data_IF_631761354318
#
_entry.id   IF_631761354318
#
_cell.length_a   1.000
_cell.length_b   1.000
_cell.length_c   1.000
_cell.angle_alpha   90.00
_cell.angle_beta   90.00
_cell.angle_gamma   90.00
#
_symmetry.space_group_name_H-M   'P 1'
#
loop_
_entity.id
_entity.type
_entity.pdbx_description
1 polymer ?
#
# COMPACT_ATOMS: atom_id res chain seq x y z
N UNK A 1 -3.59 -3.86 21.77
CA UNK A 1 -2.10 -3.77 20.82
C UNK A 1 -2.72 -3.53 19.19
N UNK A 2 -1.89 -2.56 18.73
CA UNK A 2 -2.49 -2.71 17.56
C UNK A 2 -1.48 -3.24 16.18
N UNK A 3 -2.45 -3.44 15.17
CA UNK A 3 -1.85 -3.83 13.78
C UNK A 3 -2.16 -2.96 12.56
N UNK A 4 -0.98 -2.98 11.50
CA UNK A 4 -1.44 -2.40 10.53
C UNK A 4 -2.47 -3.21 9.36
N UNK A 5 -2.97 -2.69 8.29
CA UNK A 5 -3.93 -3.01 8.03
C UNK A 5 -3.72 -2.39 6.51
N UNK A 6 -4.15 -3.06 5.21
CA UNK A 6 -4.24 -2.16 3.80
C UNK A 6 -5.09 -2.82 2.84
N UNK A 7 -6.06 -2.07 2.66
CA UNK A 7 -6.79 -3.21 1.30
C UNK A 7 -5.97 -2.27 0.18
N UNK A 8 -4.58 -2.02 -0.11
CA UNK A 8 -4.04 -1.74 -1.46
C UNK A 8 -4.17 -3.37 -2.11
N UNK A 9 -4.14 -4.33 -1.94
CA UNK A 9 -3.85 -5.28 -2.93
C UNK A 9 -5.60 -5.27 -3.58
N UNK A 10 -6.15 -4.91 -2.50
CA UNK A 10 -7.57 -4.54 -3.69
C UNK A 10 -8.04 -4.11 -4.50
N UNK A 11 -7.26 -2.58 -4.00
CA UNK A 11 -7.28 -1.45 -5.08
C UNK A 11 -6.25 -1.89 -6.15
N UNK A 12 -5.18 -2.42 -6.14
CA UNK A 12 -3.96 -2.95 -7.40
C UNK A 12 -4.86 -3.75 -8.32
N UNK A 13 -5.77 -4.74 -7.82
CA UNK A 13 -6.09 -6.14 -8.41
C UNK A 13 -7.54 -5.05 -9.18
N UNK A 14 -8.02 -4.28 -8.25
CA UNK A 14 -8.90 -3.80 -9.77
C UNK A 14 -8.92 -2.66 -10.53
N UNK A 15 -7.26 -2.27 -10.24
CA UNK A 15 -7.15 -1.62 -11.25
C UNK A 15 -6.41 -2.18 -12.46
N UNK A 16 -6.21 -3.40 -12.31
CA UNK A 16 -5.36 -4.00 -13.28
C UNK A 16 -4.32 -4.49 -13.40
N UNK A 17 -3.50 -3.75 -11.99
CA UNK A 17 -1.68 -4.20 -12.42
C UNK A 17 -1.45 -5.05 -11.30
N UNK A 18 -0.26 -5.46 -11.70
CA UNK A 18 0.73 -6.50 -11.22
C UNK A 18 1.28 -5.51 -9.69
N UNK A 19 2.18 -6.36 -9.03
CA UNK A 19 2.85 -5.74 -7.96
C UNK A 19 4.13 -4.75 -8.40
N UNK A 20 4.97 -5.59 -9.75
CA UNK A 20 5.71 -5.06 -10.15
C UNK A 20 5.09 -3.59 -10.88
N UNK A 21 4.44 -3.82 -11.71
CA UNK A 21 3.69 -2.50 -12.11
C UNK A 21 3.12 -1.33 -11.46
N UNK A 22 2.77 -1.85 -10.22
CA UNK A 22 2.63 -0.63 -9.27
C UNK A 22 3.82 0.04 -8.94
N UNK A 23 4.67 -1.05 -8.52
CA UNK A 23 5.92 -0.63 -7.74
C UNK A 23 6.34 0.41 -8.82
N UNK A 24 6.63 0.33 -10.13
CA UNK A 24 7.26 1.11 -10.79
C UNK A 24 6.05 2.29 -11.08
N UNK A 25 5.40 1.94 -11.65
CA UNK A 25 4.29 3.68 -11.34
C UNK A 25 4.52 4.23 -10.16
N UNK A 26 4.84 3.93 -8.92
CA UNK A 26 5.40 4.78 -7.91
C UNK A 26 6.74 4.90 -7.16
N UNK A 27 7.76 4.51 -7.89
CA UNK A 27 8.91 4.84 -7.86
C UNK A 27 9.31 3.89 -6.86
N UNK A 28 8.84 2.51 -6.71
CA UNK A 28 9.32 1.79 -5.67
C UNK A 28 9.65 0.57 -6.10
N UNK A 29 10.32 -0.36 -5.30
CA UNK A 29 10.55 -2.06 -5.94
C UNK A 29 9.06 -3.06 -5.11
N UNK A 30 8.99 -4.14 -5.97
CA UNK A 30 7.83 -4.85 -5.68
C UNK A 30 8.30 -5.62 -4.77
N UNK A 31 9.42 -5.65 -4.16
CA UNK A 31 9.18 -5.96 -2.52
C UNK A 31 8.91 -5.27 -1.78
N UNK A 32 8.33 -3.98 -1.62
CA UNK A 32 8.37 -3.10 -0.88
C UNK A 32 6.55 -3.14 -0.98
N UNK A 33 6.11 -3.47 -2.46
CA UNK A 33 4.61 -3.77 -2.42
C UNK A 33 3.97 -4.86 -1.64
N UNK A 34 4.79 -6.00 -2.45
CA UNK A 34 4.14 -7.13 -1.45
C UNK A 34 4.54 -7.47 -0.21
N UNK A 35 5.32 -6.59 1.22
CA UNK A 35 5.32 -6.56 1.84
C UNK A 35 4.22 -5.51 2.11
N UNK A 36 4.06 -4.70 1.80
CA UNK A 36 2.88 -4.08 2.44
C UNK A 36 1.48 -4.33 2.23
N UNK A 37 1.27 -5.29 0.93
CA UNK A 37 0.11 -6.05 1.36
C UNK A 37 0.01 -7.28 2.05
N UNK A 38 0.96 -7.63 2.56
CA UNK A 38 0.81 -9.00 3.31
C UNK A 38 1.31 -8.35 5.13
N UNK A 39 0.96 -7.18 5.53
CA UNK A 39 1.37 -6.28 6.35
C UNK A 39 2.60 -6.57 7.26
N UNK A 40 3.58 -6.71 6.49
CA UNK A 40 4.85 -7.14 7.12
C UNK A 40 5.45 -6.11 7.05
N UNK A 41 4.90 -4.81 6.98
CA UNK A 41 6.10 -3.25 6.67
C UNK A 41 5.58 -3.11 8.12
N UNK A 42 6.48 -2.68 9.13
CA UNK A 42 6.22 -1.89 10.53
C UNK A 42 6.68 -0.63 10.50
N UNK A 43 6.99 -0.05 9.98
CA UNK A 43 6.96 1.43 9.48
C UNK A 43 7.32 2.01 7.98
N UNK A 44 6.78 1.92 6.89
CA UNK A 44 6.19 2.16 5.72
C UNK A 44 6.60 3.62 5.90
N UNK A 45 7.38 4.20 4.73
CA UNK A 45 7.63 5.52 4.74
C UNK A 45 6.20 6.19 4.36
N UNK A 46 6.02 7.21 4.63
CA UNK A 46 4.93 8.34 4.16
C UNK A 46 4.91 8.56 3.01
N UNK A 47 6.08 8.85 2.32
CA UNK A 47 6.14 9.17 0.79
C UNK A 47 5.53 7.96 -0.02
N UNK A 48 5.94 6.21 0.65
CA UNK A 48 5.36 5.59 -0.65
C UNK A 48 3.71 5.70 -0.20
N UNK A 49 3.35 6.21 1.31
CA UNK A 49 2.23 5.57 1.20
C UNK A 49 1.40 6.46 0.63
N UNK A 50 1.78 7.87 0.89
CA UNK A 50 0.88 9.34 -0.22
C UNK A 50 0.82 8.86 -1.90
N UNK A 51 2.17 8.70 -2.30
CA UNK A 51 2.59 8.40 -3.62
C UNK A 51 1.37 7.19 -4.21
N UNK A 52 0.98 6.13 -3.49
CA UNK A 52 -0.21 5.67 -4.11
C UNK A 52 -1.36 5.54 -3.88
N UNK A 53 -1.67 6.58 -2.42
CA UNK A 53 -2.62 7.23 -2.28
C UNK A 53 -3.16 7.95 -3.46
N UNK A 54 -2.15 8.95 -3.87
CA UNK A 54 -2.31 10.28 -4.99
C UNK A 54 -2.64 9.31 -6.37
N UNK A 55 -1.65 8.22 -6.61
CA UNK A 55 -2.45 7.71 -7.72
C UNK A 55 -3.71 7.41 -7.77
N UNK A 56 -3.98 6.76 -6.99
CA UNK A 56 -5.35 6.13 -6.73
C UNK A 56 -6.59 7.13 -6.67
N UNK A 57 -6.50 8.54 -6.24
CA UNK A 57 -6.80 9.66 -5.92
C UNK A 57 -7.72 9.58 -4.36
N UNK A 58 -6.78 8.79 -3.72
CA UNK A 58 -7.58 8.35 -2.38
C UNK A 58 -6.81 8.84 -0.94
N UNK A 59 -7.15 9.25 -0.11
CA UNK A 59 -6.35 9.45 1.00
C UNK A 59 -5.84 8.22 1.46
N UNK A 60 -4.62 8.36 2.37
CA UNK A 60 -3.83 7.76 2.98
C UNK A 60 -4.87 6.35 3.92
N UNK A 61 -5.71 6.79 4.45
CA UNK A 61 -6.40 6.34 5.33
C UNK A 61 -7.59 5.67 5.18
N UNK A 62 -7.65 5.83 3.98
CA UNK A 62 -8.98 5.05 3.19
C UNK A 62 -8.42 3.73 2.45
N UNK A 63 -7.22 3.71 2.38
CA UNK A 63 -6.27 2.45 2.41
C UNK A 63 -5.46 1.48 3.05
N UNK A 64 -5.16 2.35 4.07
CA UNK A 64 -4.15 2.26 5.36
C UNK A 64 -4.50 2.34 6.45
N UNK A 65 -4.82 1.57 7.33
CA UNK A 65 -5.12 1.96 8.97
C UNK A 65 -4.64 0.89 10.19
N UNK A 66 -4.68 1.55 11.32
CA UNK A 66 -4.29 0.55 12.10
C UNK A 66 -5.74 -0.05 12.61
N UNK A 67 -5.71 -1.57 13.19
CA UNK A 67 -6.53 -2.22 13.64
C UNK A 67 -6.11 -2.49 15.14
N UNK A 68 -7.02 -2.52 16.09
CA UNK A 68 -7.00 -2.99 17.74
C UNK A 68 -7.04 -4.04 17.39
N UNK A 69 -6.38 -5.11 17.75
CA UNK A 69 -6.20 -6.63 18.52
C UNK A 69 -6.05 -7.22 19.69
#
# INVERSE_FOLDING_TARGET
MRELRTSLKELRMEAGFTQSELAEIVGNCRDNISRLERNKFKNPTYQLLYDIAEYFGKSVEEFFWYEEI
#
